data_IF_626824521537
#
_entry.id   IF_626824521537
#
_cell.length_a   1.000
_cell.length_b   1.000
_cell.length_c   1.000
_cell.angle_alpha   90.00
_cell.angle_beta   90.00
_cell.angle_gamma   90.00
#
_symmetry.space_group_name_H-M   'P 1'
#
loop_
_entity.id
_entity.type
_entity.pdbx_description
1 polymer ?
#
# COMPACT_ATOMS: atom_id res chain seq x y z
N UNK A 1 -53.33 -5.35 12.66
CA UNK A 1 -51.89 -6.04 12.59
C UNK A 1 -51.77 -4.73 11.34
N UNK A 2 -50.85 -3.80 11.81
CA UNK A 2 -50.23 -3.14 10.71
C UNK A 2 -49.11 -2.34 10.78
N UNK A 3 -47.71 -2.86 10.85
CA UNK A 3 -46.82 -2.09 10.71
C UNK A 3 -45.96 -1.21 11.22
N UNK A 4 -45.22 -1.70 12.33
CA UNK A 4 -44.41 -1.28 12.72
C UNK A 4 -43.24 -0.41 11.71
N UNK A 5 -42.99 0.93 11.75
CA UNK A 5 -42.21 1.60 10.98
C UNK A 5 -40.61 1.30 11.25
N UNK A 6 -40.09 0.29 9.92
CA UNK A 6 -38.52 0.28 9.78
C UNK A 6 -38.08 1.71 10.03
N UNK A 7 -37.70 2.05 11.01
CA UNK A 7 -36.33 3.54 11.12
C UNK A 7 -35.41 2.89 10.64
N UNK A 8 -35.16 3.27 9.58
CA UNK A 8 -33.72 3.13 8.49
C UNK A 8 -33.06 3.82 9.04
N UNK A 9 -32.06 3.05 9.49
CA UNK A 9 -30.73 3.27 10.06
C UNK A 9 -30.02 4.18 9.13
N UNK A 10 -30.40 5.54 8.45
CA UNK A 10 -29.43 6.62 7.92
C UNK A 10 -28.01 6.53 8.99
N UNK A 11 -26.83 5.75 8.92
CA UNK A 11 -25.83 5.93 9.39
C UNK A 11 -25.16 6.27 8.24
N UNK A 12 -24.90 8.03 8.54
CA UNK A 12 -24.60 8.46 7.13
C UNK A 12 -22.83 8.11 6.88
N UNK A 13 -22.86 7.82 5.31
CA UNK A 13 -21.52 7.00 5.06
C UNK A 13 -20.37 7.75 4.93
N UNK A 14 -20.66 8.94 5.66
CA UNK A 14 -19.36 9.63 5.97
C UNK A 14 -18.78 9.20 7.58
N UNK A 15 -19.11 8.14 8.04
CA UNK A 15 -18.15 7.41 9.23
C UNK A 15 -16.94 6.30 8.86
N UNK A 16 -17.20 6.28 7.05
CA UNK A 16 -16.41 5.18 6.57
C UNK A 16 -15.02 6.26 5.58
N UNK A 17 -14.89 7.43 6.25
CA UNK A 17 -13.40 8.25 5.27
C UNK A 17 -12.25 7.71 5.81
N UNK A 18 -12.13 7.06 7.10
CA UNK A 18 -10.78 7.13 7.56
C UNK A 18 -10.56 5.40 6.89
N UNK A 19 -11.02 4.77 6.12
CA UNK A 19 -11.29 3.37 5.57
C UNK A 19 -10.97 3.22 4.25
N UNK A 20 -10.21 4.11 3.28
CA UNK A 20 -10.54 4.32 2.29
C UNK A 20 -8.89 5.50 1.57
N UNK A 21 -8.77 5.66 2.02
CA UNK A 21 -7.20 6.93 1.63
C UNK A 21 -6.67 6.06 0.58
N UNK A 22 -6.65 5.34 0.37
CA UNK A 22 -5.55 4.25 -0.99
C UNK A 22 -6.36 4.19 -2.07
N UNK A 23 -7.30 4.71 -2.28
CA UNK A 23 -8.80 4.78 -3.66
C UNK A 23 -8.97 5.86 -4.25
N UNK A 24 -8.20 6.98 -3.14
CA UNK A 24 -8.18 8.16 -3.94
C UNK A 24 -7.51 8.56 -5.18
N UNK A 25 -7.92 9.05 -6.33
CA UNK A 25 -7.08 8.74 -7.46
C UNK A 25 -6.34 10.01 -7.38
N UNK A 26 -6.32 10.94 -6.68
CA UNK A 26 -5.03 12.22 -6.76
C UNK A 26 -4.05 12.11 -5.39
N UNK A 27 -4.40 10.70 -4.66
CA UNK A 27 -3.18 10.70 -4.20
C UNK A 27 -2.66 9.37 -4.81
N UNK A 28 -3.09 8.66 -5.36
CA UNK A 28 -2.49 7.88 -6.38
C UNK A 28 -1.38 8.46 -7.35
N UNK A 29 -1.67 9.32 -7.98
CA UNK A 29 -1.12 9.93 -8.82
C UNK A 29 -0.11 11.20 -8.17
N UNK A 30 -0.17 11.39 -7.21
CA UNK A 30 0.76 11.80 -6.21
C UNK A 30 1.89 10.50 -5.85
N UNK A 31 1.16 9.32 -5.44
CA UNK A 31 2.79 8.49 -5.34
C UNK A 31 2.74 8.42 -6.46
N UNK A 32 2.60 7.75 -7.71
CA UNK A 32 3.26 7.66 -8.54
C UNK A 32 4.54 8.95 -8.83
N UNK A 33 4.38 10.35 -8.44
CA UNK A 33 5.31 11.08 -8.52
C UNK A 33 6.66 10.67 -7.56
N UNK A 34 5.99 10.28 -6.44
CA UNK A 34 6.75 10.10 -5.33
C UNK A 34 7.63 8.74 -5.85
N UNK A 35 7.26 7.37 -6.36
CA UNK A 35 7.74 6.19 -6.70
C UNK A 35 9.13 6.86 -8.05
N UNK A 36 8.50 7.56 -8.64
CA UNK A 36 9.44 7.70 -9.99
C UNK A 36 10.86 8.87 -9.08
N UNK A 37 10.29 9.12 -8.12
CA UNK A 37 11.62 10.23 -7.46
C UNK A 37 12.77 9.36 -6.00
N UNK A 38 11.74 8.22 -5.47
CA UNK A 38 12.37 7.73 -4.13
C UNK A 38 12.63 6.48 -4.48
N UNK A 39 11.59 5.63 -5.35
CA UNK A 39 11.25 4.29 -5.30
C UNK A 39 12.06 3.40 -6.77
N UNK A 40 11.71 3.75 -7.35
CA UNK A 40 12.36 3.33 -9.05
C UNK A 40 13.32 2.77 -9.57
N UNK A 41 13.93 3.53 -8.46
CA UNK A 41 15.85 2.72 -8.68
C UNK A 41 16.38 1.30 -7.86
N UNK A 42 14.63 0.62 -6.93
CA UNK A 42 15.26 -0.69 -6.50
C UNK A 42 13.56 -1.74 -7.13
N UNK A 43 12.60 -0.74 -7.27
CA UNK A 43 11.38 -1.21 -7.65
C UNK A 43 10.93 -1.27 -8.69
N UNK A 44 10.26 -2.37 -9.58
CA UNK A 44 9.67 -2.15 -10.93
C UNK A 44 7.80 -2.21 -10.58
N UNK A 45 6.85 -1.70 -11.00
CA UNK A 45 5.57 -2.23 -10.54
C UNK A 45 5.08 -3.58 -11.12
N UNK A 46 5.70 -4.10 -12.31
CA UNK A 46 5.32 -5.04 -12.29
C UNK A 46 6.24 -6.47 -12.58
N UNK A 47 7.30 -6.31 -12.40
CA UNK A 47 8.07 -7.22 -12.20
C UNK A 47 9.13 -7.00 -11.24
N UNK A 48 9.80 -8.44 -10.76
CA UNK A 48 10.98 -8.10 -9.12
C UNK A 48 11.94 -7.17 -10.33
N UNK A 49 12.16 -6.49 -9.27
CA UNK A 49 13.85 -5.91 -9.92
C UNK A 49 14.54 -6.18 -8.11
N UNK A 50 15.48 -4.74 -8.06
CA UNK A 50 16.30 -5.34 -6.38
C UNK A 50 15.32 -5.55 -5.40
N UNK A 51 13.96 -4.78 -5.45
CA UNK A 51 13.02 -4.97 -4.53
C UNK A 51 11.67 -5.94 -5.19
N UNK A 52 10.78 -6.28 -4.44
CA UNK A 52 10.00 -7.11 -5.21
C UNK A 52 8.93 -6.24 -5.95
N UNK A 53 8.11 -6.87 -7.30
CA UNK A 53 7.04 -5.93 -7.45
C UNK A 53 5.91 -5.45 -6.75
N UNK A 54 5.45 -4.30 -7.30
CA UNK A 54 4.14 -4.07 -6.50
C UNK A 54 3.05 -4.62 -6.67
N UNK A 55 2.92 -5.05 -7.93
CA UNK A 55 1.68 -6.18 -7.87
C UNK A 55 2.03 -7.40 -7.03
N UNK A 56 3.37 -8.25 -6.96
CA UNK A 56 3.29 -9.01 -5.35
C UNK A 56 3.24 -8.46 -4.66
N UNK A 57 3.69 -7.10 -3.80
CA UNK A 57 3.31 -6.25 -2.42
C UNK A 57 1.86 -6.63 -2.51
N UNK A 58 1.34 -6.10 -3.39
CA UNK A 58 -0.07 -5.17 -3.26
C UNK A 58 -0.82 -6.90 -2.91
N UNK A 59 -0.65 -7.56 -3.58
CA UNK A 59 -1.47 -9.16 -3.47
C UNK A 59 -1.22 -9.57 -2.54
N UNK A 60 0.22 -9.25 -2.07
CA UNK A 60 0.36 -9.91 -0.40
C UNK A 60 -0.10 -8.90 0.81
N UNK A 61 0.22 -7.57 0.72
CA UNK A 61 -0.35 -6.25 2.03
C UNK A 61 -1.33 -5.83 1.79
N UNK A 62 -1.91 -5.24 2.82
CA UNK A 62 -2.76 -4.36 2.92
C UNK A 62 -2.64 -2.80 2.85
N UNK A 63 -2.29 -2.01 2.09
CA UNK A 63 -2.51 -0.52 2.15
C UNK A 63 -1.31 -0.11 3.61
N UNK A 64 -2.34 -0.40 4.90
CA UNK A 64 -1.64 -0.39 5.93
C UNK A 64 -0.39 -0.75 6.36
N UNK A 65 0.14 -2.18 6.55
CA UNK A 65 1.28 -2.81 6.30
C UNK A 65 2.69 -2.57 4.97
N UNK A 66 1.73 -2.05 3.67
CA UNK A 66 2.62 -1.54 3.05
C UNK A 66 3.10 0.16 3.52
N UNK A 67 2.19 0.95 3.79
CA UNK A 67 2.65 1.95 4.79
C UNK A 67 3.83 1.61 6.35
N UNK A 68 3.60 1.04 6.49
CA UNK A 68 4.84 0.56 7.76
C UNK A 68 5.61 0.17 7.61
N UNK A 69 5.65 -0.55 6.45
CA UNK A 69 6.84 -1.05 6.14
C UNK A 69 7.89 0.13 5.25
N UNK A 70 7.28 1.08 4.68
CA UNK A 70 8.45 2.31 4.08
C UNK A 70 7.96 3.05 5.67
N UNK A 71 7.54 3.67 6.26
CA UNK A 71 8.01 3.96 7.64
C UNK A 71 9.53 3.27 8.57
N UNK A 72 9.06 1.84 8.78
CA UNK A 72 9.88 1.17 9.53
C UNK A 72 10.52 -0.33 8.83
N UNK A 73 11.35 0.17 7.42
CA UNK A 73 11.46 -0.80 6.67
C UNK A 73 12.98 -1.62 7.45
N UNK A 74 13.39 -1.61 8.59
CA UNK A 74 14.99 -2.52 8.99
C UNK A 74 14.05 -3.11 10.03
N UNK A 75 13.03 -2.48 10.55
CA UNK A 75 12.16 -3.16 11.80
C UNK A 75 11.36 -4.41 10.67
N UNK A 76 10.84 -4.12 9.99
CA UNK A 76 9.89 -5.29 9.64
C UNK A 76 10.56 -5.70 8.78
N UNK A 77 11.38 -5.84 8.00
CA UNK A 77 11.95 -6.68 7.05
C UNK A 77 13.07 -7.44 8.08
N UNK A 78 13.08 -7.51 9.62
CA UNK A 78 13.65 -8.54 10.23
C UNK A 78 12.83 -9.03 10.82
N UNK A 79 11.57 -8.50 11.44
CA UNK A 79 10.04 -9.45 11.77
C UNK A 79 9.79 -10.11 10.54
N UNK A 80 9.80 -9.94 9.21
CA UNK A 80 9.26 -10.75 8.10
C UNK A 80 10.17 -11.88 7.80
N UNK A 81 11.49 -11.97 8.34
CA UNK A 81 12.32 -13.21 8.41
C UNK A 81 13.13 -12.94 7.05
N UNK A 82 13.57 -11.26 6.64
CA UNK A 82 14.06 -11.21 5.61
C UNK A 82 15.89 -11.38 5.60
N UNK A 83 16.38 -11.81 5.28
CA UNK A 83 18.17 -12.36 5.28
C UNK A 83 18.88 -10.72 5.33
N UNK A 84 18.11 -9.81 4.21
CA UNK A 84 18.68 -8.60 4.86
C UNK A 84 17.73 -7.12 4.76
N UNK A 85 18.06 -6.10 5.35
CA UNK A 85 17.28 -5.08 5.04
C UNK A 85 17.63 -4.38 4.12
N UNK A 86 17.34 -4.40 2.55
CA UNK A 86 17.52 -3.90 1.48
C UNK A 86 17.62 -2.48 1.35
N UNK A 87 15.85 -2.27 1.72
CA UNK A 87 15.10 -1.19 1.73
C UNK A 87 15.70 -0.08 2.84
N UNK A 88 16.25 0.77 2.12
CA UNK A 88 16.64 1.81 3.54
C UNK A 88 15.34 2.88 3.56
N UNK A 89 15.77 3.41 5.07
CA UNK A 89 14.99 4.54 5.14
C UNK A 89 14.66 5.73 4.35
N UNK A 90 14.20 5.88 3.70
CA UNK A 90 13.52 6.95 3.50
C UNK A 90 12.64 8.66 4.12
N UNK A 91 13.53 9.76 3.36
CA UNK A 91 13.23 10.98 4.33
C UNK A 91 11.64 11.36 3.60
N UNK A 92 10.47 10.85 3.72
CA UNK A 92 9.38 11.05 3.19
C UNK A 92 8.19 12.10 4.19
N UNK A 93 7.79 12.65 3.92
CA UNK A 93 6.52 13.02 5.06
C UNK A 93 5.60 12.15 4.86
N UNK A 94 4.72 12.09 6.03
CA UNK A 94 3.33 11.76 5.97
C UNK A 94 2.55 11.46 5.04
N UNK A 95 2.48 12.43 3.79
CA UNK A 95 1.48 12.50 2.99
C UNK A 95 2.08 11.82 1.98
N UNK A 96 3.43 12.34 1.44
CA UNK A 96 3.97 11.25 0.10
C UNK A 96 4.31 9.52 0.97
N UNK A 97 4.31 9.22 2.29
CA UNK A 97 4.48 7.90 2.64
C UNK A 97 2.64 7.31 2.44
N UNK A 98 1.66 8.01 2.92
CA UNK A 98 0.57 7.54 2.40
C UNK A 98 0.17 7.47 0.90
N UNK A 99 0.45 8.36 0.06
CA UNK A 99 0.44 8.24 -1.55
C UNK A 99 1.40 7.22 -1.87
N UNK A 100 2.96 6.88 -1.70
CA UNK A 100 3.40 5.45 -2.23
C UNK A 100 2.83 4.69 -2.00
N UNK A 101 1.75 4.38 -0.78
CA UNK A 101 1.53 3.24 -0.17
C UNK A 101 0.04 3.15 -0.74
N UNK A 102 -0.80 3.91 -1.44
CA UNK A 102 -1.90 4.04 -2.07
C UNK A 102 -1.22 3.89 -3.62
N UNK A 103 -0.74 4.12 -4.05
CA UNK A 103 0.03 4.07 -5.36
C UNK A 103 0.45 2.70 -5.50
N UNK A 104 1.21 1.60 -4.65
CA UNK A 104 1.73 0.18 -4.12
C UNK A 104 0.61 -0.23 -4.18
N UNK A 105 -0.56 -0.01 -3.33
CA UNK A 105 -1.71 -1.03 -3.34
C UNK A 105 -2.48 -0.95 -4.66
N UNK A 106 -2.21 -0.11 -5.29
CA UNK A 106 -3.48 0.49 -6.94
C UNK A 106 -3.38 -0.77 -7.78
N UNK A 107 -1.86 -1.46 -7.89
CA UNK A 107 -1.36 -2.75 -8.52
C UNK A 107 -2.27 -3.86 -7.89
N UNK A 108 -3.23 -3.90 -6.81
CA UNK A 108 -3.80 -4.98 -6.43
C UNK A 108 -4.62 -5.57 -7.95
N UNK A 109 -4.88 -6.95 -7.40
CA UNK A 109 -5.75 -7.62 -8.84
C UNK A 109 -5.14 -8.27 -9.88
N UNK A 110 -3.56 -8.06 -10.15
CA UNK A 110 -2.78 -8.37 -11.23
C UNK A 110 -2.80 -10.10 -10.75
N UNK A 111 -2.33 -10.43 -11.53
CA UNK A 111 -1.18 -11.57 -11.75
C UNK A 111 0.12 -11.73 -11.10
N UNK A 112 0.30 -12.45 -9.92
CA UNK A 112 1.50 -11.98 -9.00
C UNK A 112 2.74 -12.09 -10.12
N UNK A 113 3.44 -11.76 -9.97
CA UNK A 113 4.85 -12.26 -10.32
C UNK A 113 5.79 -12.86 -9.66
N UNK A 114 6.87 -14.14 -10.31
CA UNK A 114 7.77 -15.10 -8.74
C UNK A 114 7.90 -14.08 -7.74
N UNK A 115 7.80 -12.29 -7.67
CA UNK A 115 8.27 -11.37 -6.86
C UNK A 115 8.85 -11.80 -5.54
N UNK A 116 9.98 -12.40 -6.14
CA UNK A 116 10.90 -13.41 -5.36
C UNK A 116 10.65 -14.25 -3.98
N UNK A 117 11.01 -15.47 -4.96
CA UNK A 117 11.27 -16.69 -4.21
C UNK A 117 11.75 -16.27 -2.52
N UNK A 118 11.48 -16.00 -1.78
CA UNK A 118 11.95 -16.25 -0.07
C UNK A 118 13.39 -16.77 -0.28
N UNK A 119 14.06 -16.82 -0.17
CA UNK A 119 15.67 -17.25 0.06
C UNK A 119 15.68 -17.72 1.43
#
# INVERSE_FOLDING_TARGET
>A
MTRLLLSILLLPAAVLAGGTWWTDPDRIAFGETVFDAKCMGCHHPEVKAFGPSFRWIASRRTPAEIYAYIVSPAALSSERGYASNSMPHLPLTREETLAAAAYVYSFRGGDPDNGGTKK
#
